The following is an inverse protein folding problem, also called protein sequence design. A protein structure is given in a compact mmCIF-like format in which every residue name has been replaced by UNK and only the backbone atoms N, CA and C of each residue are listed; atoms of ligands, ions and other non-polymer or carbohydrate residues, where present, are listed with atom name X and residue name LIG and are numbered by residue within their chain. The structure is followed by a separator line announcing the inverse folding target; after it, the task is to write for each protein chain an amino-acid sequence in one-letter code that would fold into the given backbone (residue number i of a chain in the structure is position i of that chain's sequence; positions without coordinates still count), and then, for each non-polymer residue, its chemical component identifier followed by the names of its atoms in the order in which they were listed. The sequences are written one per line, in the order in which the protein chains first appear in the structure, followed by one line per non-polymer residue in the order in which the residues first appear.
data_IF_670672593155
#
_entry.id   IF_670672593155
#
_cell.length_a   1.000
_cell.length_b   1.000
_cell.length_c   1.000
_cell.angle_alpha   90.00
_cell.angle_beta   90.00
_cell.angle_gamma   90.00
#
_symmetry.space_group_name_H-M   'P 1'
#
loop_
_entity.id
_entity.type
_entity.pdbx_description
1 polymer ?
#
# COMPACT_ATOMS: atom_id res chain seq x y z
N UNK A 1 -13.21 12.09 41.16
CA UNK A 1 -11.60 11.37 40.58
C UNK A 1 -11.80 11.81 39.18
N UNK A 2 -10.70 12.35 38.79
CA UNK A 2 -10.71 12.59 37.13
C UNK A 2 -9.71 10.87 37.03
N UNK A 3 -10.63 10.03 36.22
CA UNK A 3 -10.29 9.09 35.87
C UNK A 3 -9.29 9.17 34.54
N UNK A 4 -8.31 8.99 34.80
CA UNK A 4 -6.67 8.73 33.98
C UNK A 4 -7.85 8.17 32.25
N UNK A 5 -7.25 8.52 31.55
CA UNK A 5 -8.10 7.85 30.36
C UNK A 5 -6.91 6.98 29.80
N UNK A 6 -6.90 5.07 30.31
CA UNK A 6 -5.72 4.70 30.23
C UNK A 6 -6.13 4.07 28.64
N UNK A 7 -5.24 4.12 27.86
CA UNK A 7 -5.34 3.63 26.67
C UNK A 7 -4.28 2.12 26.15
N UNK A 8 -5.00 1.50 26.70
CA UNK A 8 -4.71 0.18 26.81
C UNK A 8 -5.14 -0.85 25.43
N UNK A 9 -5.38 -0.35 24.80
CA UNK A 9 -6.57 -0.93 23.10
C UNK A 9 -4.69 -1.56 22.48
N UNK A 10 -4.83 -2.98 22.10
CA UNK A 10 -3.66 -3.65 21.11
C UNK A 10 -3.50 -2.49 19.90
N UNK A 11 -2.38 -2.29 19.29
CA UNK A 11 -1.76 -1.47 18.08
C UNK A 11 -1.95 -3.06 16.81
N UNK A 12 -2.64 -2.79 16.15
CA UNK A 12 -3.05 -4.42 15.22
C UNK A 12 -1.90 -3.66 14.87
N UNK A 13 -0.70 -4.29 13.92
CA UNK A 13 0.42 -4.30 12.67
C UNK A 13 -0.45 -5.20 11.71
N UNK A 14 -0.45 -6.38 11.91
CA UNK A 14 -1.16 -7.59 10.67
C UNK A 14 -2.45 -7.96 11.28
N UNK A 15 -3.32 -8.48 10.26
CA UNK A 15 -4.65 -9.26 10.20
C UNK A 15 -4.93 -9.96 9.27
N UNK A 16 -5.43 -10.87 9.45
CA UNK A 16 -5.61 -12.54 8.32
C UNK A 16 -5.94 -11.49 6.98
N UNK A 17 -6.97 -10.45 6.61
CA UNK A 17 -7.00 -10.28 5.69
C UNK A 17 -5.93 -9.45 4.96
N UNK A 18 -5.09 -9.39 6.08
CA UNK A 18 -3.54 -8.86 4.78
C UNK A 18 -2.99 -9.93 4.44
N UNK A 19 -2.75 -11.12 4.68
CA UNK A 19 -2.51 -12.03 4.25
C UNK A 19 -3.13 -12.75 3.41
N UNK A 20 -4.11 -12.89 2.82
CA UNK A 20 -5.11 -12.53 1.91
C UNK A 20 -5.00 -11.47 0.44
N UNK A 21 -4.71 -10.75 0.97
CA UNK A 21 -4.53 -9.68 -0.01
C UNK A 21 -3.03 -9.86 -0.24
N UNK A 22 -2.40 -9.77 -0.05
CA UNK A 22 -0.64 -10.40 0.20
C UNK A 22 -1.09 -12.09 -1.02
N UNK A 23 -1.47 -12.63 -0.42
CA UNK A 23 -1.89 -14.13 -1.36
C UNK A 23 -2.55 -13.76 -2.64
N UNK A 24 -2.92 -12.84 -2.87
CA UNK A 24 -3.77 -12.29 -3.82
C UNK A 24 -2.77 -11.65 -4.72
N UNK A 25 -2.09 -10.96 -4.45
CA UNK A 25 -1.16 -10.05 -5.41
C UNK A 25 -0.17 -11.45 -5.67
N UNK A 26 0.96 -12.13 -4.92
CA UNK A 26 1.35 -13.11 -5.34
C UNK A 26 1.20 -14.05 -6.39
N UNK A 27 -0.26 -14.56 -6.28
CA UNK A 27 -1.17 -15.12 -7.68
C UNK A 27 -1.29 -14.61 -8.67
N UNK A 28 -1.87 -12.88 -8.74
CA UNK A 28 -1.53 -12.08 -9.55
C UNK A 28 -0.35 -11.88 -10.58
N UNK A 29 0.56 -12.06 -10.07
CA UNK A 29 2.41 -11.81 -10.30
C UNK A 29 2.39 -13.50 -11.15
N UNK A 30 1.94 -14.25 -10.75
CA UNK A 30 2.36 -15.68 -11.40
C UNK A 30 0.89 -16.22 -11.93
N UNK A 31 -0.13 -14.91 -12.85
CA UNK A 31 -0.85 -14.72 -13.48
C UNK A 31 -1.94 -16.14 -12.95
N UNK A 32 -2.02 -16.36 -11.85
CA UNK A 32 -3.17 -17.33 -11.63
C UNK A 32 -4.36 -16.19 -10.85
N UNK A 33 -5.09 -16.56 -11.64
CA UNK A 33 -6.40 -15.51 -11.88
C UNK A 33 -7.45 -16.30 -10.96
N UNK A 34 -7.77 -17.76 -10.62
CA UNK A 34 -8.69 -18.47 -10.12
C UNK A 34 -8.01 -18.10 -8.32
N UNK A 35 -6.51 -18.36 -8.24
CA UNK A 35 -6.51 -17.64 -6.58
C UNK A 35 -6.72 -15.88 -6.41
N UNK A 36 -6.50 -15.30 -7.37
CA UNK A 36 -6.48 -13.84 -7.44
C UNK A 36 -8.43 -13.86 -7.04
N UNK A 37 -8.97 -14.24 -7.77
CA UNK A 37 -10.88 -14.03 -7.65
C UNK A 37 -10.64 -14.74 -5.45
N UNK A 38 -10.42 -15.91 -5.70
CA UNK A 38 -10.36 -16.61 -4.46
C UNK A 38 -10.10 -15.50 -3.05
N UNK A 39 -8.80 -14.71 -3.17
CA UNK A 39 -8.69 -14.65 -2.01
C UNK A 39 -9.16 -12.90 -1.66
N UNK A 40 -9.43 -12.10 -2.73
CA UNK A 40 -9.89 -11.26 -2.66
C UNK A 40 -11.44 -11.24 -2.74
N UNK A 41 -12.16 -12.40 -2.76
CA UNK A 41 -13.56 -12.87 -2.47
C UNK A 41 -13.92 -13.25 -0.90
N UNK A 42 -12.76 -13.99 -0.61
CA UNK A 42 -12.85 -14.10 0.99
C UNK A 42 -13.03 -12.85 1.81
N UNK A 43 -12.14 -11.85 1.46
CA UNK A 43 -11.87 -10.42 1.83
C UNK A 43 -13.61 -9.56 1.72
N UNK A 44 -13.79 -9.92 0.73
CA UNK A 44 -15.37 -9.47 0.40
C UNK A 44 -16.38 -9.95 0.79
N UNK A 45 -16.77 -11.96 0.74
CA UNK A 45 -17.35 -12.04 1.61
C UNK A 45 -17.91 -11.90 2.54
N UNK A 46 -16.88 -11.90 3.50
CA UNK A 46 -16.97 -11.60 4.97
C UNK A 46 -17.21 -10.16 5.40
N UNK A 47 -16.78 -9.09 4.38
CA UNK A 47 -17.30 -7.85 4.60
C UNK A 47 -19.09 -7.23 4.14
N UNK A 48 -19.08 -8.33 3.16
CA UNK A 48 -20.56 -7.97 2.93
C UNK A 48 -21.49 -9.19 3.63
N UNK A 49 -21.02 -10.28 4.32
CA UNK A 49 -21.65 -11.33 5.38
C UNK A 49 -22.50 -12.12 3.99
N UNK A 50 -21.85 -12.26 2.67
CA UNK A 50 -22.86 -13.08 1.86
C UNK A 50 -21.84 -13.41 0.30
N UNK A 51 -21.56 -14.97 0.22
CA UNK A 51 -21.07 -15.34 -0.80
C UNK A 51 -21.25 -14.81 -1.98
N UNK A 52 -22.36 -13.97 -2.39
CA UNK A 52 -23.01 -14.25 -3.58
C UNK A 52 -23.46 -12.74 -3.82
N UNK A 53 -23.70 -12.05 -5.23
CA UNK A 53 -23.81 -10.80 -5.30
C UNK A 53 -23.05 -10.06 -6.37
N UNK A 54 -23.23 -8.88 -6.60
CA UNK A 54 -22.14 -7.64 -7.08
C UNK A 54 -21.02 -7.59 -6.90
N UNK A 55 -20.92 -8.02 -5.63
CA UNK A 55 -19.25 -7.62 -4.69
C UNK A 55 -18.49 -8.17 -5.11
N UNK A 56 -18.81 -9.74 -5.70
CA UNK A 56 -18.24 -10.71 -5.89
C UNK A 56 -16.77 -10.77 -7.32
N UNK A 57 -15.84 -10.44 -6.96
CA UNK A 57 -14.53 -10.19 -8.04
C UNK A 57 -14.86 -11.01 -9.04
N UNK A 58 -14.70 -10.70 -10.35
CA UNK A 58 -14.00 -12.02 -11.06
C UNK A 58 -12.37 -10.96 -11.86
N UNK A 59 -11.59 -11.97 -11.39
CA UNK A 59 -10.07 -11.94 -12.22
C UNK A 59 -10.13 -11.62 -14.05
N UNK A 60 -9.14 -10.48 -14.46
CA UNK A 60 -8.90 -10.29 -15.35
C UNK A 60 -7.35 -9.95 -15.65
N UNK A 61 -6.95 -8.78 -16.03
CA UNK A 61 -5.54 -9.21 -16.57
C UNK A 61 -4.98 -8.10 -15.21
N UNK A 62 -3.46 -8.16 -15.33
CA UNK A 62 -2.57 -7.97 -14.46
C UNK A 62 -3.29 -6.42 -13.46
N UNK A 63 -3.29 -5.46 -14.27
CA UNK A 63 -3.16 -4.06 -13.82
C UNK A 63 -4.69 -3.90 -13.90
N UNK A 64 -5.84 -4.31 -14.13
CA UNK A 64 -6.88 -4.43 -13.21
C UNK A 64 -6.84 -5.41 -11.96
N UNK A 65 -6.47 -6.78 -11.66
CA UNK A 65 -6.27 -7.58 -10.99
C UNK A 65 -5.26 -6.34 -9.40
N UNK A 66 -4.60 -6.30 -10.27
CA UNK A 66 -3.89 -5.30 -8.95
C UNK A 66 -4.54 -3.85 -8.75
N UNK A 67 -5.04 -3.18 -9.33
CA UNK A 67 -5.94 -2.49 -8.60
C UNK A 67 -7.22 -2.19 -7.70
N UNK A 68 -7.73 -3.61 -8.43
CA UNK A 68 -8.60 -4.36 -7.60
C UNK A 68 -8.12 -4.70 -5.75
N UNK A 69 -7.29 -5.13 -6.04
CA UNK A 69 -6.30 -5.77 -4.77
C UNK A 69 -6.15 -4.54 -4.18
N UNK A 70 -5.47 -3.34 -4.94
CA UNK A 70 -5.34 -2.11 -4.14
C UNK A 70 -6.71 -1.34 -3.37
N UNK A 71 -7.89 -1.24 -4.18
CA UNK A 71 -8.82 -1.09 -3.78
C UNK A 71 -9.39 -1.69 -2.68
N UNK A 72 -8.77 -2.73 -2.97
CA UNK A 72 -9.73 -3.68 -1.46
C UNK A 72 -8.60 -3.37 -0.09
N UNK A 73 -7.51 -3.14 -0.25
CA UNK A 73 -6.78 -2.62 0.69
C UNK A 73 -7.27 -1.66 1.67
N UNK A 74 -7.45 -0.74 0.19
CA UNK A 74 -7.30 0.74 0.67
C UNK A 74 -9.22 0.98 1.80
N UNK A 75 -10.17 -0.08 1.26
CA UNK A 75 -11.21 -0.11 2.00
C UNK A 75 -10.95 -0.85 3.06
N UNK A 76 -9.96 -1.89 3.23
CA UNK A 76 -9.71 -2.99 4.27
C UNK A 76 -8.97 -2.32 5.78
N UNK A 77 -8.01 -1.25 5.32
CA UNK A 77 -7.15 -0.68 5.91
C UNK A 77 -6.54 0.69 5.96
N UNK A 78 -8.05 0.78 6.16
CA UNK A 78 -8.41 2.73 6.26
C UNK A 78 -7.55 3.12 7.55
N UNK A 79 -6.64 4.12 7.34
CA UNK A 79 -6.35 4.43 8.51
C UNK A 79 -4.83 3.79 9.49
N UNK A 80 -4.85 1.94 8.62
CA UNK A 80 -3.67 1.43 8.87
C UNK A 80 -2.53 1.26 8.53
N UNK A 81 -1.99 2.85 7.86
CA UNK A 81 -0.58 3.43 7.24
C UNK A 81 -0.19 2.40 5.62
N UNK A 82 -0.81 1.95 5.22
CA UNK A 82 -0.26 0.78 4.54
C UNK A 82 -0.19 1.04 3.32
N UNK A 83 -1.29 1.77 2.78
CA UNK A 83 -1.27 2.57 1.26
C UNK A 83 0.30 3.32 0.94
N UNK A 84 1.18 3.68 1.36
CA UNK A 84 2.06 4.13 0.46
C UNK A 84 3.23 3.54 0.22
N UNK A 85 3.27 2.57 1.26
CA UNK A 85 3.86 1.14 0.53
C UNK A 85 3.77 0.17 -0.33
N UNK A 86 1.94 0.28 -0.46
CA UNK A 86 1.71 -0.75 -1.21
C UNK A 86 1.71 -0.28 -2.93
N UNK A 87 1.34 1.38 -2.48
CA UNK A 87 2.08 1.85 -3.73
C UNK A 87 3.10 2.39 -4.43
N UNK A 88 4.49 2.37 -3.64
CA UNK A 88 5.67 1.96 -4.02
C UNK A 88 5.86 0.51 -4.41
N UNK A 89 5.39 -0.43 -3.79
CA UNK A 89 5.51 -2.25 -4.61
C UNK A 89 4.55 -2.71 -5.62
N UNK A 90 3.44 -2.16 -5.31
CA UNK A 90 2.38 -2.64 -6.65
C UNK A 90 3.13 -2.02 -7.76
N UNK A 91 2.96 -2.65 -9.34
CA UNK A 91 3.01 -2.39 -9.93
C UNK A 91 1.82 -1.98 -11.05
N UNK A 92 2.42 -1.62 -12.45
CA UNK A 92 1.45 -1.56 -13.35
C UNK A 92 1.18 -2.73 -14.38
N UNK A 93 2.79 -3.41 -14.09
CA UNK A 93 2.61 -4.57 -15.10
C UNK A 93 3.50 -5.34 -14.29
N UNK A 94 3.62 -6.99 -14.66
CA UNK A 94 4.73 -7.79 -14.11
C UNK A 94 6.32 -7.14 -13.80
N UNK A 95 6.75 -6.71 -15.24
CA UNK A 95 8.01 -5.75 -15.36
C UNK A 95 7.62 -4.33 -15.61
N UNK A 96 6.94 -3.80 -15.00
CA UNK A 96 6.28 -2.27 -14.72
C UNK A 96 6.92 -1.53 -13.84
N UNK A 97 6.06 -0.38 -13.86
CA UNK A 97 7.05 0.44 -12.30
C UNK A 97 5.86 0.37 -11.43
N UNK A 98 6.03 1.30 -10.37
CA UNK A 98 5.62 1.19 -9.08
C UNK A 98 4.68 2.11 -9.33
N UNK A 99 3.51 1.92 -8.77
CA UNK A 99 1.84 2.45 -8.92
C UNK A 99 2.26 3.76 -8.76
N UNK A 100 2.94 4.39 -7.50
CA UNK A 100 3.62 5.44 -6.91
C UNK A 100 4.05 6.75 -7.93
N UNK A 101 4.62 5.96 -9.31
CA UNK A 101 4.55 6.80 -10.27
C UNK A 101 3.51 7.11 -11.40
N UNK A 102 2.40 6.31 -11.37
CA UNK A 102 1.39 6.08 -12.34
C UNK A 102 0.05 6.97 -12.14
N UNK A 103 -0.50 6.93 -12.80
CA UNK A 103 -1.88 7.79 -12.61
C UNK A 103 -2.78 6.85 -11.93
N UNK A 104 -2.57 4.92 -12.36
CA UNK A 104 -3.61 4.30 -11.71
C UNK A 104 -3.26 3.92 -10.64
N UNK A 105 -2.20 5.09 -9.57
CA UNK A 105 -1.73 4.90 -8.23
C UNK A 105 -2.69 6.03 -7.45
N UNK A 106 -3.16 6.89 -7.91
CA UNK A 106 -3.94 7.91 -7.90
C UNK A 106 -5.68 7.98 -7.35
N UNK A 107 -5.99 8.14 -6.50
CA UNK A 107 -7.57 8.01 -6.07
C UNK A 107 -8.11 8.17 -7.30
N UNK A 108 -7.80 9.37 -7.68
CA UNK A 108 -8.48 9.95 -8.68
C UNK A 108 -8.28 9.47 -10.22
N UNK A 109 -7.33 9.13 -10.16
CA UNK A 109 -6.66 8.42 -11.95
C UNK A 109 -5.99 9.26 -12.49
N UNK A 110 -6.03 10.88 -11.89
CA UNK A 110 -5.67 11.98 -12.67
C UNK A 110 -4.26 12.28 -12.85
N UNK A 111 -3.33 11.86 -12.06
CA UNK A 111 -1.74 12.50 -12.35
C UNK A 111 -1.18 11.28 -11.33
N UNK A 112 0.40 10.65 -11.54
CA UNK A 112 0.82 10.10 -10.65
C UNK A 112 1.31 11.03 -9.04
N UNK A 113 1.35 9.95 -8.35
CA UNK A 113 1.37 10.51 -6.68
C UNK A 113 3.06 11.38 -6.42
N UNK A 114 3.60 10.57 -7.26
CA UNK A 114 5.49 11.24 -7.58
C UNK A 114 5.59 11.43 -9.31
N UNK A 115 6.55 12.31 -9.56
CA UNK A 115 7.01 12.23 -10.88
C UNK A 115 8.64 11.24 -10.72
N UNK A 116 8.60 10.23 -11.62
CA UNK A 116 9.71 9.22 -11.58
C UNK A 116 10.70 10.10 -11.92
N UNK A 117 10.85 11.48 -12.56
CA UNK A 117 12.18 11.55 -13.17
C UNK A 117 12.60 12.56 -12.07
N UNK A 118 11.81 12.93 -11.29
CA UNK A 118 12.43 14.35 -10.23
C UNK A 118 11.89 13.89 -9.10
N UNK A 119 11.20 13.09 -8.55
CA UNK A 119 10.96 12.88 -7.18
C UNK A 119 11.54 11.40 -6.66
N UNK A 120 11.94 10.45 -7.33
CA UNK A 120 11.74 9.16 -6.87
C UNK A 120 12.71 9.03 -6.09
N UNK A 121 13.56 10.12 -5.78
CA UNK A 121 14.23 10.37 -3.95
C UNK A 121 12.95 10.14 -2.83
N UNK A 122 11.81 10.80 -3.22
CA UNK A 122 10.60 10.76 -2.14
C UNK A 122 10.25 9.38 -1.73
N UNK A 123 10.32 8.57 -2.45
CA UNK A 123 9.94 7.06 -1.74
C UNK A 123 10.16 6.80 -0.43
N UNK A 124 11.59 6.97 -0.31
CA UNK A 124 12.30 6.99 0.85
C UNK A 124 12.15 8.63 1.57
N UNK A 125 12.04 8.58 2.83
CA UNK A 125 12.07 9.64 3.91
C UNK A 125 13.21 10.28 3.89
N UNK A 126 13.53 11.50 4.37
CA UNK A 126 14.87 12.40 4.88
C UNK A 126 14.99 11.46 6.01
N UNK A 127 16.11 11.87 6.57
CA UNK A 127 16.77 11.39 7.89
C UNK A 127 16.46 13.35 8.71
N UNK A 128 16.45 13.13 9.75
CA UNK A 128 15.86 14.20 10.54
C UNK A 128 17.56 15.06 11.10
N UNK A 129 17.52 15.99 10.68
CA UNK A 129 18.82 17.11 10.87
C UNK A 129 19.15 16.38 12.28
N UNK A 130 18.45 16.65 13.44
CA UNK A 130 19.47 16.57 14.34
C UNK A 130 19.62 15.23 14.50
N UNK A 131 19.08 14.06 14.48
CA UNK A 131 19.93 12.78 14.04
C UNK A 131 21.23 12.80 13.19
N UNK A 132 20.84 13.26 11.96
CA UNK A 132 22.36 13.62 11.32
C UNK A 132 23.56 14.31 12.21
N UNK A 133 23.36 15.09 12.74
CA UNK A 133 23.97 16.35 13.18
C UNK A 133 24.45 15.49 14.96
N UNK A 134 23.94 14.88 15.46
CA UNK A 134 24.43 13.69 16.55
C UNK A 134 25.51 12.21 16.17
N UNK A 135 25.15 12.18 14.89
CA UNK A 135 26.34 11.03 14.25
C UNK A 135 26.69 11.30 13.35
N UNK A 136 27.64 11.63 12.83
CA UNK A 136 28.70 12.43 11.88
C UNK A 136 29.17 11.11 10.89
N UNK A 137 28.93 9.75 10.90
CA UNK A 137 28.86 8.76 10.19
C UNK A 137 27.30 8.48 9.56
N UNK A 138 26.44 8.91 9.70
CA UNK A 138 25.52 9.16 8.85
C UNK A 138 24.97 10.40 7.99
N UNK A 139 25.15 9.63 6.59
CA UNK A 139 24.87 10.92 5.65
C UNK A 139 23.22 10.83 5.46
N UNK A 140 22.62 12.15 4.33
CA UNK A 140 21.32 12.14 4.11
C UNK A 140 20.38 11.06 3.50
N UNK A 141 19.62 11.08 2.93
CA UNK A 141 18.48 10.15 2.19
C UNK A 141 19.16 10.80 0.52
N UNK A 142 19.52 9.91 -0.38
CA UNK A 142 20.24 10.65 -1.45
C UNK A 142 18.92 11.28 -2.05
N UNK A 143 18.73 12.62 -2.64
CA UNK A 143 18.31 13.58 -2.73
C UNK A 143 17.62 14.54 -2.00
N UNK A 144 17.74 14.55 -0.96
CA UNK A 144 17.61 15.28 0.33
C UNK A 144 19.05 16.32 0.21
N UNK A 145 18.80 17.31 0.55
CA UNK A 145 19.74 18.50 0.87
C UNK A 145 19.85 18.40 2.66
N UNK A 146 21.26 18.56 3.02
CA UNK A 146 21.18 18.61 4.41
C UNK A 146 20.77 20.55 4.71
N UNK A 147 19.99 20.76 5.72
CA UNK A 147 19.34 22.16 5.68
C UNK A 147 20.16 22.38 6.79
N UNK A 148 21.25 23.09 6.67
CA UNK A 148 22.28 24.19 7.20
C UNK A 148 21.05 25.57 8.12
N UNK A 149 21.41 25.12 9.34
CA UNK A 149 20.80 26.04 10.62
C UNK A 149 21.42 27.22 10.57
#
# INVERSE_FOLDING_TARGET
AQGNRVYDGDFILYRLSCVYLALAEIANMESDNVNVERYINIVRNRAYKSETGSHIYKASDFLTNELAILHEKDKEFVQEGQRWWDLCRMKNAKDGIPLVFCNEGDIEGKRAVLNQATEAYKVLWPLDNEILNNDSALEQTPGYEKQEE
#
